data_IF_790532545696
#
_entry.id   IF_790532545696
#
_cell.length_a   1.000
_cell.length_b   1.000
_cell.length_c   1.000
_cell.angle_alpha   90.00
_cell.angle_beta   90.00
_cell.angle_gamma   90.00
#
_symmetry.space_group_name_H-M   'P 1'
#
loop_
_entity.id
_entity.type
_entity.pdbx_description
1 polymer ?
#
# COMPACT_ATOMS: atom_id res chain seq x y z
N UNK A 1 0.96 26.44 -0.46
CA UNK A 1 0.81 25.53 0.00
C UNK A 1 -1.09 24.76 -0.74
N UNK A 2 -1.77 25.20 -0.67
CA UNK A 2 -2.96 24.81 -1.38
C UNK A 2 -2.65 24.29 -3.21
N UNK A 3 -2.02 25.37 -3.90
CA UNK A 3 -1.89 25.19 -5.31
C UNK A 3 -1.07 23.99 -5.59
N UNK A 4 0.02 23.47 -4.44
CA UNK A 4 1.30 22.94 -4.17
C UNK A 4 0.14 21.70 -4.13
N UNK A 5 -0.73 21.60 -3.29
CA UNK A 5 -1.61 19.99 -2.46
C UNK A 5 -2.15 19.48 -3.78
N UNK A 6 -2.89 20.48 -4.76
CA UNK A 6 -3.71 20.30 -6.04
C UNK A 6 -2.69 19.86 -7.20
N UNK A 7 -1.75 19.96 -7.64
CA UNK A 7 -0.69 20.07 -8.32
C UNK A 7 -0.06 18.39 -8.15
N UNK A 8 -0.24 18.03 -6.98
CA UNK A 8 0.51 16.31 -6.97
C UNK A 8 -0.55 15.67 -5.79
N UNK A 9 -2.06 15.87 -5.78
CA UNK A 9 -3.16 14.95 -5.51
C UNK A 9 -2.91 13.69 -6.96
N UNK A 10 -3.07 12.49 -6.52
CA UNK A 10 -3.60 11.40 -7.17
C UNK A 10 -1.73 11.04 -8.02
N UNK A 11 -0.89 11.64 -7.78
CA UNK A 11 0.24 11.25 -8.30
C UNK A 11 1.27 10.55 -7.20
N UNK A 12 2.29 9.51 -7.98
CA UNK A 12 3.16 8.98 -6.81
C UNK A 12 4.41 10.01 -6.25
N UNK A 13 4.84 9.31 -5.17
CA UNK A 13 5.76 10.56 -4.34
C UNK A 13 6.77 10.68 -5.37
N UNK A 14 7.18 11.90 -5.12
CA UNK A 14 8.25 12.11 -5.96
C UNK A 14 9.43 12.07 -5.12
N UNK A 15 10.07 11.03 -6.08
CA UNK A 15 11.58 10.72 -5.48
C UNK A 15 12.83 12.13 -5.55
N UNK A 16 12.99 12.56 -4.19
CA UNK A 16 13.57 13.59 -4.04
C UNK A 16 15.06 13.31 -3.46
N UNK A 17 15.95 13.18 -3.54
CA UNK A 17 16.98 12.89 -2.50
C UNK A 17 16.83 13.50 -1.38
N UNK A 18 16.72 14.66 -0.79
CA UNK A 18 16.82 15.18 0.22
C UNK A 18 15.22 15.74 0.73
N UNK A 19 14.38 15.70 0.30
CA UNK A 19 13.35 16.62 1.10
C UNK A 19 11.89 15.47 0.71
N UNK A 20 10.75 15.77 1.35
CA UNK A 20 9.40 14.57 0.94
C UNK A 20 8.73 15.81 0.95
N UNK A 21 7.18 15.45 0.39
CA UNK A 21 6.07 16.21 0.78
C UNK A 21 5.41 16.65 1.86
N UNK A 22 5.77 15.52 2.72
CA UNK A 22 5.53 16.11 4.33
C UNK A 22 6.24 17.57 4.64
N UNK A 23 7.77 17.13 4.77
CA UNK A 23 8.76 18.43 4.92
C UNK A 23 8.08 19.71 4.30
N UNK A 24 7.77 19.53 3.08
CA UNK A 24 7.14 21.00 2.13
C UNK A 24 5.75 21.43 2.80
N UNK A 25 4.69 20.60 3.33
CA UNK A 25 3.88 20.84 4.02
C UNK A 25 4.41 21.34 5.87
N UNK A 26 4.84 20.80 6.85
CA UNK A 26 5.67 21.78 7.44
C UNK A 26 6.08 22.68 7.45
N UNK A 27 6.73 23.16 6.63
CA UNK A 27 7.47 24.44 6.25
C UNK A 27 6.39 25.33 6.06
N UNK A 28 5.26 25.58 5.26
CA UNK A 28 4.06 26.37 5.13
C UNK A 28 3.23 26.45 6.17
N UNK A 29 3.05 25.93 7.19
CA UNK A 29 2.11 25.25 8.63
C UNK A 29 2.66 26.13 9.26
N UNK A 30 4.46 26.08 9.56
CA UNK A 30 5.40 26.80 10.25
C UNK A 30 5.06 28.66 9.97
N UNK A 31 5.27 28.75 8.76
CA UNK A 31 5.30 29.85 8.28
C UNK A 31 3.89 30.57 8.34
N UNK A 32 2.90 30.04 8.26
CA UNK A 32 1.68 30.80 8.48
C UNK A 32 1.20 30.95 9.79
N UNK A 33 1.62 29.98 10.81
CA UNK A 33 2.14 29.99 12.00
C UNK A 33 2.48 31.38 12.81
N UNK A 34 3.46 31.37 12.47
CA UNK A 34 4.40 32.63 12.71
C UNK A 34 3.82 33.82 12.37
N UNK A 35 3.05 33.93 10.88
CA UNK A 35 2.74 34.77 10.86
C UNK A 35 1.62 35.27 11.13
N UNK A 36 0.41 34.29 11.55
CA UNK A 36 -0.57 34.56 12.47
C UNK A 36 -0.47 35.08 14.34
N UNK A 37 0.55 34.39 14.41
CA UNK A 37 1.43 35.00 15.79
C UNK A 37 1.76 35.96 16.34
N UNK A 38 2.37 36.27 15.06
CA UNK A 38 3.09 38.17 14.84
C UNK A 38 1.93 38.85 14.58
N UNK A 39 1.03 38.95 13.91
CA UNK A 39 -0.71 39.42 13.98
C UNK A 39 -1.41 39.81 15.51
N UNK A 40 -0.95 38.17 16.24
CA UNK A 40 -2.37 38.46 17.40
C UNK A 40 -1.18 39.23 18.53
N UNK A 41 -0.05 39.12 18.27
CA UNK A 41 0.97 39.59 19.12
C UNK A 41 0.62 41.11 19.99
N UNK A 42 0.41 41.68 18.46
CA UNK A 42 0.25 43.41 17.84
C UNK A 42 -1.01 43.25 18.23
N UNK A 43 -1.94 42.43 18.46
CA UNK A 43 -3.13 42.90 18.76
C UNK A 43 -3.39 43.02 20.27
N UNK A 44 -3.47 42.06 20.66
CA UNK A 44 -3.10 41.69 21.78
C UNK A 44 -2.55 42.52 22.80
N UNK A 45 -1.40 43.78 22.20
CA UNK A 45 -0.33 44.36 22.80
C UNK A 45 -1.22 45.98 22.66
N UNK A 46 -2.00 46.17 21.67
CA UNK A 46 -2.97 46.88 21.63
C UNK A 46 -4.32 47.14 22.50
N UNK A 47 -4.59 45.73 22.81
CA UNK A 47 -5.57 45.39 23.69
C UNK A 47 -5.35 45.69 25.38
N UNK A 48 -3.73 45.50 25.72
CA UNK A 48 -3.64 45.95 26.64
C UNK A 48 -4.12 47.51 27.23
N UNK A 49 -3.82 48.33 26.13
CA UNK A 49 -3.62 50.31 26.61
C UNK A 49 -5.10 50.43 26.55
N UNK A 50 -6.23 49.43 25.71
CA UNK A 50 -7.53 49.81 26.34
C UNK A 50 -7.75 49.09 27.27
N UNK A 51 -6.97 48.28 27.92
CA UNK A 51 -8.11 47.44 29.22
C UNK A 51 -7.92 48.52 30.10
N UNK A 52 -6.00 49.02 30.41
CA UNK A 52 -6.03 50.14 30.88
C UNK A 52 -6.61 51.57 30.90
N UNK A 53 -7.08 51.33 29.99
CA UNK A 53 -8.30 53.16 30.42
C UNK A 53 -8.83 53.43 31.38
N UNK A 54 -9.23 51.63 32.26
CA UNK A 54 -9.73 52.03 33.37
C UNK A 54 -8.92 51.87 34.49
N UNK A 55 -9.56 52.07 35.76
CA UNK A 55 -8.94 51.79 36.70
C UNK A 55 -8.47 50.07 37.09
N UNK A 56 -7.09 49.76 36.93
CA UNK A 56 -7.10 47.99 36.99
C UNK A 56 -5.52 47.72 37.89
N UNK A 57 -5.75 46.10 38.44
CA UNK A 57 -4.08 46.39 39.05
C UNK A 57 -3.36 45.94 37.94
N UNK A 58 -1.85 46.58 37.93
CA UNK A 58 -0.79 46.91 37.48
C UNK A 58 0.09 45.73 37.09
N UNK A 59 -0.36 44.77 37.60
CA UNK A 59 0.37 43.12 37.38
C UNK A 59 -1.22 42.60 36.34
N UNK A 60 -2.04 43.24 35.48
CA UNK A 60 -2.68 42.96 33.83
C UNK A 60 -1.80 42.96 33.22
N UNK A 61 -1.01 44.00 33.20
CA UNK A 61 -0.09 44.68 31.89
C UNK A 61 0.94 43.01 31.50
N UNK A 62 1.32 42.91 32.80
CA UNK A 62 2.20 41.28 32.99
C UNK A 62 1.26 40.10 31.74
N UNK A 63 0.06 40.21 32.61
CA UNK A 63 -0.70 39.00 31.91
C UNK A 63 -1.03 39.16 30.23
N UNK A 64 -1.39 40.56 29.68
CA UNK A 64 -1.57 40.82 28.32
C UNK A 64 -0.18 40.49 27.65
N UNK A 65 1.35 41.09 28.53
CA UNK A 65 2.41 41.08 28.02
C UNK A 65 2.86 39.26 27.36
N UNK A 66 2.64 38.69 28.48
CA UNK A 66 2.77 37.31 28.98
C UNK A 66 2.03 36.49 27.51
N UNK A 67 0.67 36.44 27.15
CA UNK A 67 -0.38 36.27 26.43
C UNK A 67 0.00 36.62 25.16
N UNK A 68 0.64 37.27 24.77
CA UNK A 68 1.18 37.82 23.16
C UNK A 68 2.20 36.88 22.99
N UNK A 69 3.01 36.17 23.76
CA UNK A 69 4.59 36.10 23.63
C UNK A 69 4.53 34.33 23.69
N UNK A 70 3.09 33.73 23.99
CA UNK A 70 3.31 32.36 23.84
C UNK A 70 2.37 31.23 24.66
N UNK A 71 1.93 30.29 24.19
CA UNK A 71 1.01 29.35 24.71
C UNK A 71 0.74 29.33 26.13
N UNK A 72 1.78 28.98 26.81
CA UNK A 72 1.40 29.33 28.62
C UNK A 72 1.43 30.73 28.92
N UNK A 73 1.83 31.85 28.25
CA UNK A 73 1.43 32.98 29.12
C UNK A 73 -0.12 33.04 28.23
N UNK A 74 -0.73 32.33 26.96
CA UNK A 74 -2.00 32.91 27.01
C UNK A 74 -3.06 31.79 27.53
N UNK A 75 -2.49 30.83 28.11
CA UNK A 75 -2.90 29.61 29.13
C UNK A 75 -3.36 30.09 30.18
N UNK A 76 -2.39 30.63 30.94
CA UNK A 76 -2.58 31.47 32.33
C UNK A 76 -3.33 32.93 32.34
N UNK A 77 -3.31 33.63 31.04
CA UNK A 77 -4.23 34.23 31.04
C UNK A 77 -5.43 34.39 30.91
N UNK A 78 -5.92 32.93 30.13
CA UNK A 78 -7.37 32.32 30.11
C UNK A 78 -7.62 31.60 30.95
N UNK A 79 -6.94 31.78 32.30
CA UNK A 79 -7.29 31.35 33.28
C UNK A 79 -7.65 32.62 34.64
N UNK A 80 -6.86 33.41 34.35
CA UNK A 80 -7.11 34.73 35.24
C UNK A 80 -7.79 35.89 34.74
N UNK A 81 -7.84 36.06 33.67
CA UNK A 81 -8.73 36.98 32.92
C UNK A 81 -9.62 36.91 31.72
N UNK A 82 -10.78 36.57 32.23
CA UNK A 82 -11.79 36.44 30.87
C UNK A 82 -12.84 37.09 30.06
N UNK A 83 -12.83 38.41 30.87
CA UNK A 83 -13.41 39.56 30.40
C UNK A 83 -13.01 40.50 29.10
N UNK A 84 -11.54 40.83 28.69
CA UNK A 84 -11.38 41.23 27.27
C UNK A 84 -11.97 40.13 26.21
N UNK A 85 -12.77 40.48 25.84
CA UNK A 85 -13.29 39.55 24.78
C UNK A 85 -11.77 39.31 23.51
N UNK A 86 -11.92 40.11 22.95
CA UNK A 86 -10.45 40.67 21.97
C UNK A 86 -9.45 39.65 22.36
N UNK A 87 -8.84 39.80 23.47
CA UNK A 87 -7.64 39.02 24.12
C UNK A 87 -7.96 37.31 23.99
N UNK A 88 -9.17 37.28 24.92
CA UNK A 88 -9.68 35.90 24.95
C UNK A 88 -9.18 34.79 23.20
N UNK A 89 -9.94 35.46 22.82
CA UNK A 89 -10.01 35.03 21.40
C UNK A 89 -8.70 34.56 21.00
N UNK A 90 -7.98 35.85 20.96
CA UNK A 90 -6.65 36.36 20.64
C UNK A 90 -5.53 35.19 21.36
N UNK A 91 -5.50 34.74 22.60
CA UNK A 91 -4.96 33.54 23.61
C UNK A 91 -5.52 32.18 23.29
N UNK A 92 -7.01 31.96 22.60
CA UNK A 92 -7.56 30.94 22.09
C UNK A 92 -6.84 30.39 21.20
N UNK A 93 -7.10 31.24 20.08
CA UNK A 93 -5.60 31.33 18.71
C UNK A 93 -4.46 31.16 19.27
N UNK A 94 -3.88 31.36 20.08
CA UNK A 94 -2.70 31.23 20.05
C UNK A 94 -2.14 29.67 20.36
N UNK A 95 -3.35 29.18 21.56
CA UNK A 95 -3.48 27.80 22.42
C UNK A 95 -3.21 27.32 20.74
N UNK A 96 -4.63 27.20 20.11
CA UNK A 96 -4.90 26.54 18.75
C UNK A 96 -3.94 25.85 18.45
N UNK A 97 -3.38 27.42 17.87
CA UNK A 97 -2.52 27.17 16.64
C UNK A 97 -1.29 25.98 17.09
N UNK A 98 -1.25 25.25 17.65
CA UNK A 98 -0.26 24.36 18.04
C UNK A 98 -0.43 22.75 17.19
N UNK A 99 -2.12 22.92 17.07
CA UNK A 99 -2.69 22.04 16.06
C UNK A 99 -2.74 22.03 14.56
N UNK A 100 -2.22 22.83 14.28
CA UNK A 100 -2.05 23.38 13.02
C UNK A 100 -1.19 22.48 12.06
N UNK A 101 0.23 22.12 12.71
CA UNK A 101 0.86 21.08 12.31
C UNK A 101 0.06 20.08 11.90
N UNK A 102 0.21 18.88 12.77
CA UNK A 102 -0.61 17.55 12.91
C UNK A 102 -1.98 17.50 12.25
N UNK A 103 -2.69 18.64 11.92
CA UNK A 103 -4.30 18.49 11.08
C UNK A 103 -3.53 18.91 9.83
N UNK A 104 -2.43 19.83 9.11
CA UNK A 104 -2.01 20.09 7.87
C UNK A 104 -1.06 18.61 7.82
N UNK A 105 -0.49 17.71 8.12
CA UNK A 105 -0.07 16.61 8.12
C UNK A 105 -1.18 15.39 7.55
N UNK A 106 -2.05 15.41 8.31
CA UNK A 106 -3.17 14.46 8.12
C UNK A 106 -3.89 14.68 7.07
N UNK A 107 -3.51 15.96 6.58
CA UNK A 107 -4.31 16.55 4.57
C UNK A 107 -3.05 15.26 3.80
N UNK A 108 -2.16 14.75 4.58
CA UNK A 108 -1.10 13.95 3.32
C UNK A 108 -1.07 12.80 3.71
N UNK A 109 -2.39 11.94 2.67
CA UNK A 109 -2.17 10.56 2.97
C UNK A 109 -1.30 9.22 2.02
N UNK A 110 -0.74 8.83 2.26
CA UNK A 110 0.09 7.91 1.03
C UNK A 110 -0.77 6.32 0.70
N UNK A 111 -1.00 5.63 -0.57
CA UNK A 111 -1.48 4.52 -0.56
C UNK A 111 -0.94 4.07 -1.40
N UNK A 112 -0.60 2.69 -2.29
CA UNK A 112 -0.33 2.17 -2.69
C UNK A 112 -1.52 2.33 -4.15
N UNK A 113 -0.37 2.58 -5.34
CA UNK A 113 -0.99 2.63 -6.58
C UNK A 113 -0.37 1.73 -8.03
N UNK A 114 -0.91 1.89 -8.78
CA UNK A 114 -0.23 0.93 -10.06
C UNK A 114 -0.05 2.08 -10.90
N UNK A 115 1.48 2.19 -11.39
CA UNK A 115 1.77 3.45 -12.45
C UNK A 115 2.03 2.39 -13.66
N UNK A 116 2.23 2.46 -14.99
CA UNK A 116 2.53 2.23 -15.85
C UNK A 116 4.27 2.13 -16.19
N UNK A 117 4.95 1.28 -16.16
CA UNK A 117 6.18 1.10 -16.29
C UNK A 117 6.14 0.42 -18.18
N UNK A 118 7.39 0.78 -18.29
CA UNK A 118 8.31 0.70 -19.33
C UNK A 118 8.65 -0.75 -19.97
N UNK A 119 8.21 -1.44 -19.17
CA UNK A 119 9.00 -3.22 -18.93
C UNK A 119 7.91 -3.65 -20.19
N UNK A 120 8.20 -4.70 -20.43
CA UNK A 120 7.70 -5.84 -21.75
C UNK A 120 6.89 -6.87 -20.75
N UNK A 121 5.61 -6.68 -21.39
CA UNK A 121 4.54 -7.67 -20.61
C UNK A 121 4.15 -8.41 -21.60
N UNK A 122 4.72 -9.44 -22.04
CA UNK A 122 3.91 -10.57 -23.21
C UNK A 122 3.48 -12.11 -22.43
N UNK A 123 3.03 -13.04 -23.16
CA UNK A 123 2.66 -14.24 -22.57
C UNK A 123 2.82 -14.84 -24.36
N UNK A 124 3.46 -16.05 -24.42
CA UNK A 124 3.04 -16.60 -25.38
C UNK A 124 1.96 -17.55 -25.72
N UNK A 125 1.41 -17.57 -26.77
CA UNK A 125 -0.09 -17.98 -27.47
C UNK A 125 0.15 -18.93 -28.59
N UNK A 126 -0.94 -19.79 -28.93
CA UNK A 126 -0.99 -20.94 -30.43
C UNK A 126 -2.49 -20.72 -30.59
N UNK A 127 -2.47 -20.79 -31.36
CA UNK A 127 -4.24 -21.12 -31.84
C UNK A 127 -3.92 -22.62 -32.64
N UNK A 128 -2.95 -22.91 -33.19
CA UNK A 128 -2.66 -24.85 -33.35
C UNK A 128 -1.55 -24.90 -33.27
N UNK A 129 -0.81 -26.00 -33.37
CA UNK A 129 0.03 -26.66 -33.13
C UNK A 129 0.28 -27.38 -34.98
N UNK A 130 1.46 -27.72 -35.36
CA UNK A 130 1.99 -28.85 -36.61
C UNK A 130 1.52 -30.14 -36.23
N UNK A 131 0.98 -30.48 -37.29
CA UNK A 131 0.69 -31.90 -37.20
C UNK A 131 2.19 -33.00 -37.33
N UNK A 132 2.90 -32.34 -37.89
CA UNK A 132 4.54 -32.95 -38.22
C UNK A 132 5.65 -31.97 -37.51
N UNK A 133 6.30 -33.06 -36.89
CA UNK A 133 7.78 -32.26 -36.20
C UNK A 133 8.47 -31.28 -37.50
N UNK A 134 8.86 -31.48 -38.71
CA UNK A 134 9.66 -31.69 -39.85
C UNK A 134 8.35 -30.87 -41.17
N UNK A 135 9.95 -30.17 -41.40
CA UNK A 135 9.39 -29.18 -42.53
C UNK A 135 10.05 -30.11 -44.07
N UNK A 136 9.04 -31.37 -44.04
CA UNK A 136 9.42 -32.48 -45.13
C UNK A 136 8.56 -31.81 -46.12
N UNK A 137 8.88 -31.11 -46.96
CA UNK A 137 7.84 -31.38 -48.89
C UNK A 137 6.83 -32.15 -48.68
N UNK A 138 5.65 -31.82 -48.23
CA UNK A 138 4.41 -32.60 -48.96
C UNK A 138 4.27 -33.07 -49.66
N UNK A 139 5.23 -34.09 -49.85
CA UNK A 139 5.47 -34.85 -51.35
C UNK A 139 5.94 -36.33 -51.27
N UNK A 140 4.99 -36.96 -50.39
CA UNK A 140 4.89 -38.35 -50.73
C UNK A 140 3.40 -38.68 -49.96
N UNK A 141 2.03 -39.23 -50.59
CA UNK A 141 0.84 -39.87 -50.25
C UNK A 141 1.20 -41.07 -49.14
N UNK A 142 1.49 -40.62 -47.90
CA UNK A 142 1.18 -42.18 -47.38
C UNK A 142 0.41 -41.13 -46.31
N UNK A 143 -1.39 -41.65 -46.46
CA UNK A 143 -2.54 -41.28 -45.72
C UNK A 143 -1.89 -41.84 -44.35
N UNK A 144 -1.28 -41.20 -43.37
CA UNK A 144 -1.49 -41.63 -42.08
C UNK A 144 -2.38 -40.69 -41.42
N UNK A 145 -3.76 -41.59 -40.86
CA UNK A 145 -4.85 -41.06 -40.03
C UNK A 145 -3.81 -41.27 -38.50
N UNK A 146 -3.01 -40.16 -38.51
CA UNK A 146 -2.45 -40.13 -37.56
C UNK A 146 -2.70 -39.09 -36.63
N UNK A 147 -3.36 -38.99 -35.65
CA UNK A 147 -3.75 -38.44 -34.20
C UNK A 147 -2.61 -38.21 -33.76
N UNK A 148 -2.24 -36.80 -33.28
CA UNK A 148 -1.15 -36.13 -32.24
C UNK A 148 -0.28 -36.47 -33.12
N UNK A 149 1.66 -35.50 -33.21
CA UNK A 149 2.69 -35.52 -33.82
C UNK A 149 3.48 -36.23 -32.73
N UNK A 150 4.22 -37.25 -33.47
CA UNK A 150 5.21 -38.18 -32.26
C UNK A 150 6.10 -37.46 -31.54
N UNK A 151 6.29 -36.20 -31.36
CA UNK A 151 7.01 -35.23 -30.25
C UNK A 151 5.91 -35.04 -28.92
N UNK A 152 4.33 -34.59 -29.82
CA UNK A 152 3.36 -34.08 -28.71
C UNK A 152 3.10 -35.59 -27.96
N UNK A 153 2.96 -36.42 -28.82
CA UNK A 153 2.80 -37.75 -27.93
C UNK A 153 3.86 -38.27 -26.48
N UNK A 154 5.17 -38.24 -27.02
CA UNK A 154 6.08 -38.34 -26.29
C UNK A 154 6.63 -37.12 -25.03
N UNK A 155 6.03 -36.02 -25.64
CA UNK A 155 6.17 -35.33 -24.65
C UNK A 155 4.80 -35.30 -23.27
N UNK A 156 3.78 -35.45 -23.61
CA UNK A 156 2.34 -36.19 -22.94
C UNK A 156 2.62 -37.47 -21.71
N UNK A 157 3.30 -38.49 -22.35
CA UNK A 157 4.00 -39.50 -21.86
C UNK A 157 4.89 -39.17 -20.70
N UNK A 158 6.33 -38.07 -21.49
CA UNK A 158 6.94 -37.75 -20.44
C UNK A 158 6.50 -37.18 -19.03
N UNK A 159 5.65 -35.89 -19.31
CA UNK A 159 4.83 -35.38 -18.37
C UNK A 159 4.03 -36.42 -17.53
N UNK A 160 3.30 -37.01 -17.99
CA UNK A 160 2.58 -38.26 -17.19
C UNK A 160 4.10 -38.79 -16.02
N UNK A 161 5.00 -39.49 -16.78
CA UNK A 161 5.95 -40.25 -16.34
C UNK A 161 7.01 -39.05 -15.00
N UNK A 162 6.31 -37.14 -14.97
CA UNK A 162 7.06 -36.69 -14.19
C UNK A 162 8.62 -36.33 -14.64
N UNK A 163 8.97 -36.40 -16.00
CA UNK A 163 10.05 -36.33 -16.42
C UNK A 163 10.06 -34.74 -17.85
N UNK A 164 9.04 -34.28 -17.33
CA UNK A 164 9.07 -33.09 -18.32
C UNK A 164 10.25 -32.16 -17.63
N UNK A 165 11.26 -31.85 -18.75
CA UNK A 165 12.50 -31.19 -19.09
C UNK A 165 11.83 -29.28 -19.73
N UNK A 166 10.70 -29.32 -19.90
CA UNK A 166 10.80 -28.08 -20.27
C UNK A 166 11.03 -27.00 -19.80
N UNK A 167 11.69 -26.23 -19.94
CA UNK A 167 12.43 -24.63 -19.02
C UNK A 167 11.70 -23.51 -19.10
N UNK A 168 10.81 -22.86 -18.30
CA UNK A 168 9.92 -22.05 -19.42
C UNK A 168 10.18 -20.64 -19.23
N UNK A 169 11.31 -20.36 -19.38
CA UNK A 169 12.16 -19.21 -19.56
C UNK A 169 11.62 -18.51 -20.74
N UNK A 170 11.17 -18.97 -21.84
CA UNK A 170 10.82 -17.94 -23.16
C UNK A 170 9.13 -18.19 -23.38
N UNK A 171 8.29 -18.79 -22.39
CA UNK A 171 7.13 -18.93 -22.74
C UNK A 171 6.21 -17.33 -22.26
N UNK A 172 7.05 -16.73 -21.28
CA UNK A 172 6.32 -15.50 -20.90
C UNK A 172 7.42 -14.53 -20.56
N UNK A 173 7.71 -13.01 -20.56
CA UNK A 173 7.88 -11.72 -20.17
C UNK A 173 7.42 -11.31 -19.53
N UNK A 174 7.34 -10.65 -17.92
CA UNK A 174 6.97 -9.95 -17.00
C UNK A 174 8.60 -9.02 -16.69
N UNK A 175 8.62 -7.93 -16.96
CA UNK A 175 9.87 -7.26 -16.31
C UNK A 175 9.54 -5.97 -15.12
N UNK A 176 8.69 -6.11 -15.10
CA UNK A 176 7.51 -5.67 -13.49
C UNK A 176 7.08 -6.28 -12.80
N UNK A 177 6.70 -5.79 -11.80
CA UNK A 177 6.30 -6.46 -10.47
C UNK A 177 4.83 -7.31 -10.58
N UNK A 178 4.27 -6.53 -11.79
CA UNK A 178 2.51 -6.41 -11.75
C UNK A 178 2.30 -6.97 -13.50
N UNK A 179 2.32 -7.31 -14.06
CA UNK A 179 1.74 -8.09 -15.57
C UNK A 179 0.14 -8.10 -15.36
N UNK A 180 -0.41 -7.09 -16.44
CA UNK A 180 -2.18 -7.24 -16.87
C UNK A 180 -1.66 -7.60 -18.26
N UNK A 181 -3.19 -8.82 -18.41
CA UNK A 181 -3.30 -9.16 -19.80
C UNK A 181 -5.04 -8.60 -20.39
N UNK A 182 -5.30 -8.40 -21.41
CA UNK A 182 -6.35 -8.01 -21.97
C UNK A 182 -7.29 -9.36 -21.57
N UNK A 183 -8.33 -9.65 -20.64
CA UNK A 183 -9.39 -10.45 -20.98
C UNK A 183 -10.52 -10.53 -22.52
N UNK A 184 -10.82 -11.95 -22.39
CA UNK A 184 -12.04 -12.02 -23.64
C UNK A 184 -12.67 -12.98 -22.63
N UNK A 185 -13.99 -12.55 -22.81
CA UNK A 185 -14.93 -13.41 -22.03
C UNK A 185 -14.37 -14.02 -20.54
N UNK A 186 -13.28 -13.13 -19.75
CA UNK A 186 -13.10 -13.62 -18.14
C UNK A 186 -11.99 -14.44 -18.28
N UNK A 187 -11.68 -14.56 -19.83
CA UNK A 187 -10.54 -15.24 -19.80
C UNK A 187 -8.71 -14.61 -20.08
N UNK A 188 -8.11 -14.44 -19.47
CA UNK A 188 -6.83 -13.92 -19.88
C UNK A 188 -5.87 -14.96 -20.84
N UNK A 189 -5.62 -15.89 -20.68
CA UNK A 189 -5.12 -16.99 -21.14
C UNK A 189 -5.43 -18.90 -20.91
N UNK A 190 -5.48 -19.57 -21.78
CA UNK A 190 -6.02 -20.64 -21.83
C UNK A 190 -4.76 -21.73 -22.03
N UNK A 191 -4.90 -22.85 -20.91
CA UNK A 191 -4.08 -23.81 -20.90
C UNK A 191 -4.35 -25.16 -21.23
N UNK A 192 -4.12 -26.10 -21.51
CA UNK A 192 -4.69 -27.92 -21.57
C UNK A 192 -4.90 -28.21 -20.18
N UNK A 193 -6.54 -28.61 -19.92
CA UNK A 193 -6.29 -29.52 -18.82
C UNK A 193 -6.62 -30.73 -18.92
N UNK A 194 -6.74 -31.77 -18.35
CA UNK A 194 -6.35 -33.00 -18.69
C UNK A 194 -7.66 -33.65 -17.39
N UNK A 195 -8.75 -34.11 -17.60
CA UNK A 195 -9.68 -34.82 -16.85
C UNK A 195 -8.96 -36.38 -16.58
N UNK A 196 -8.83 -36.70 -15.10
CA UNK A 196 -8.90 -38.63 -15.25
C UNK A 196 -9.61 -39.11 -14.15
N UNK A 197 -9.71 -40.17 -14.44
CA UNK A 197 -10.66 -41.40 -13.21
C UNK A 197 -10.37 -42.43 -13.54
N UNK A 198 -9.86 -43.09 -12.41
CA UNK A 198 -9.50 -44.13 -11.87
C UNK A 198 -10.54 -45.57 -12.17
N UNK A 199 -10.53 -46.52 -13.07
CA UNK A 199 -11.73 -47.35 -12.95
C UNK A 199 -11.32 -48.67 -12.70
N UNK A 200 -12.15 -49.38 -11.85
CA UNK A 200 -11.55 -50.84 -11.89
C UNK A 200 -12.21 -51.69 -12.83
N UNK A 201 -10.75 -51.94 -13.89
CA UNK A 201 -11.32 -52.62 -15.03
C UNK A 201 -10.86 -54.79 -14.66
N UNK A 202 -10.63 -54.38 -13.40
CA UNK A 202 -10.79 -56.18 -12.83
C UNK A 202 -11.78 -57.07 -13.79
N UNK A 203 -12.84 -56.72 -13.71
CA UNK A 203 -14.16 -57.41 -14.17
C UNK A 203 -14.14 -57.65 -15.68
N UNK A 204 -13.83 -56.54 -16.52
CA UNK A 204 -13.63 -56.15 -18.18
C UNK A 204 -12.71 -57.22 -18.47
N UNK A 205 -11.74 -57.45 -17.96
CA UNK A 205 -10.72 -58.62 -18.46
C UNK A 205 -11.88 -59.23 -19.32
N UNK A 206 -11.50 -59.74 -20.36
CA UNK A 206 -12.14 -60.59 -21.61
C UNK A 206 -11.01 -61.66 -21.66
N UNK A 207 -11.00 -62.55 -21.65
CA UNK A 207 -10.18 -63.66 -22.30
C UNK A 207 -10.49 -64.24 -23.61
N UNK A 208 -9.41 -63.94 -24.76
CA UNK A 208 -9.89 -64.56 -26.13
C UNK A 208 -9.36 -65.65 -26.24
N UNK A 209 -9.58 -67.21 -26.49
CA UNK A 209 -8.69 -68.06 -26.81
C UNK A 209 -8.63 -68.00 -28.21
N UNK A 210 -7.48 -68.36 -28.27
CA UNK A 210 -6.93 -68.24 -29.40
C UNK A 210 -7.24 -68.18 -31.08
N UNK A 211 -7.91 -66.92 -31.52
CA UNK A 211 -8.88 -66.85 -32.47
C UNK A 211 -7.82 -66.05 -33.75
N UNK A 212 -7.68 -67.02 -34.65
CA UNK A 212 -7.18 -66.97 -36.21
C UNK A 212 -7.57 -65.99 -37.11
N UNK A 213 -8.62 -65.08 -36.02
CA UNK A 213 -9.49 -64.02 -36.51
C UNK A 213 -8.53 -62.31 -36.52
N UNK A 214 -7.42 -62.43 -36.06
CA UNK A 214 -6.25 -61.38 -35.96
C UNK A 214 -5.46 -61.16 -36.73
N UNK A 215 -5.70 -62.04 -38.14
CA UNK A 215 -4.97 -62.06 -39.30
C UNK A 215 -4.92 -60.62 -40.39
N UNK A 216 -6.34 -60.09 -39.92
CA UNK A 216 -7.08 -59.17 -40.65
C UNK A 216 -6.03 -57.67 -40.07
N UNK A 217 -5.51 -57.70 -39.21
CA UNK A 217 -5.12 -56.30 -38.82
C UNK A 217 -3.29 -56.48 -38.27
N UNK A 218 -2.71 -57.52 -39.14
CA UNK A 218 -1.45 -57.38 -39.08
C UNK A 218 -0.23 -56.93 -38.40
N UNK A 219 -0.17 -57.64 -37.34
CA UNK A 219 0.58 -57.39 -36.12
C UNK A 219 0.99 -59.09 -35.30
N UNK A 220 1.94 -59.63 -35.92
CA UNK A 220 2.65 -60.52 -35.10
C UNK A 220 2.99 -61.77 -35.06
N UNK A 221 3.65 -62.42 -34.73
CA UNK A 221 3.97 -63.96 -34.87
C UNK A 221 3.71 -64.67 -33.49
N UNK A 222 2.25 -65.77 -33.57
CA UNK A 222 1.65 -66.06 -33.04
C UNK A 222 2.69 -68.01 -32.62
N UNK A 223 2.84 -68.20 -31.24
CA UNK A 223 3.06 -69.27 -30.95
C UNK A 223 1.91 -70.03 -30.43
N UNK A 224 1.74 -70.98 -30.78
CA UNK A 224 0.22 -71.54 -30.81
C UNK A 224 -0.71 -71.99 -29.41
N UNK A 225 -0.06 -71.17 -28.35
CA UNK A 225 -0.42 -71.72 -26.69
C UNK A 225 -0.78 -70.27 -25.95
N UNK A 226 -1.17 -69.45 -26.56
CA UNK A 226 -0.94 -68.22 -25.48
C UNK A 226 -2.55 -67.61 -25.98
N UNK A 227 -3.22 -67.39 -24.67
CA UNK A 227 -4.08 -66.44 -24.52
C UNK A 227 -3.75 -64.64 -24.73
N UNK A 228 -4.99 -63.82 -25.58
CA UNK A 228 -4.51 -62.47 -25.67
C UNK A 228 -5.96 -62.14 -24.24
N UNK A 229 -5.47 -61.13 -23.65
CA UNK A 229 -6.65 -60.30 -22.62
C UNK A 229 -6.77 -59.10 -22.98
N UNK A 230 -8.03 -58.79 -22.86
CA UNK A 230 -8.30 -57.57 -23.69
C UNK A 230 -9.35 -56.72 -22.53
N UNK A 231 -9.29 -55.78 -22.37
CA UNK A 231 -10.78 -55.41 -21.02
C UNK A 231 -11.53 -54.76 -21.84
N UNK A 232 -11.74 -54.88 -23.35
CA UNK A 232 -12.73 -54.15 -24.29
C UNK A 232 -12.51 -54.43 -25.36
N UNK A 233 -13.45 -55.28 -26.56
CA UNK A 233 -13.32 -55.65 -28.05
C UNK A 233 -12.84 -54.64 -28.38
N UNK A 234 -13.30 -53.37 -28.37
CA UNK A 234 -12.67 -52.21 -28.70
C UNK A 234 -11.15 -51.06 -28.27
N UNK A 235 -10.66 -52.30 -27.45
CA UNK A 235 -9.67 -52.03 -27.14
C UNK A 235 -8.29 -52.00 -27.83
N UNK A 236 -7.55 -50.80 -27.78
CA UNK A 236 -6.46 -50.81 -28.69
C UNK A 236 -5.52 -51.30 -28.02
N UNK A 237 -5.64 -52.29 -26.75
CA UNK A 237 -4.52 -52.49 -25.66
C UNK A 237 -4.80 -54.16 -25.67
N UNK A 238 -3.97 -54.92 -26.04
CA UNK A 238 -3.78 -56.27 -25.42
C UNK A 238 -3.05 -56.49 -25.04
N UNK A 239 -3.24 -57.67 -24.07
CA UNK A 239 -2.01 -58.57 -23.02
C UNK A 239 -1.68 -60.14 -23.97
N UNK A 240 -0.76 -60.39 -24.70
CA UNK A 240 -0.36 -61.74 -24.82
C UNK A 240 0.35 -62.51 -24.13
N UNK A 241 -0.03 -63.28 -23.17
CA UNK A 241 0.86 -64.48 -22.56
C UNK A 241 0.24 -65.89 -22.20
N UNK A 242 0.90 -66.60 -22.07
CA UNK A 242 0.83 -67.96 -21.95
C UNK A 242 0.42 -68.41 -20.74
N UNK A 243 0.39 -67.51 -19.66
CA UNK A 243 -0.02 -67.62 -18.48
C UNK A 243 -0.76 -66.75 -17.89
N UNK A 244 -1.97 -67.52 -17.18
CA UNK A 244 -3.05 -66.08 -16.49
C UNK A 244 -2.14 -64.79 -15.77
N UNK A 245 -2.53 -63.67 -16.02
CA UNK A 245 -1.18 -62.55 -15.16
C UNK A 245 -1.72 -62.74 -13.65
N UNK A 246 -1.01 -63.12 -13.08
CA UNK A 246 -1.00 -63.33 -11.66
C UNK A 246 -0.52 -61.82 -10.66
N UNK A 247 -0.39 -61.12 -11.26
CA UNK A 247 -0.16 -59.65 -10.80
C UNK A 247 -1.16 -58.77 -10.69
N UNK A 248 -2.79 -59.29 -11.00
CA UNK A 248 -4.09 -58.79 -10.82
C UNK A 248 -4.44 -59.08 -9.99
N UNK A 249 -4.10 -60.08 -9.18
CA UNK A 249 -4.62 -60.70 -7.71
C UNK A 249 -6.10 -60.84 -8.05
N UNK A 250 -5.93 -62.31 -8.80
CA UNK A 250 -7.40 -63.34 -9.03
C UNK A 250 -6.49 -64.72 -8.17
N UNK A 251 -7.45 -65.09 -6.94
CA UNK A 251 -6.96 -66.17 -6.35
C UNK A 251 -7.56 -67.40 -6.66
N UNK A 252 -7.18 -68.48 -7.29
CA UNK A 252 -7.27 -69.51 -6.87
C UNK A 252 -6.17 -70.86 -6.88
N UNK A 253 -6.12 -70.96 -5.41
CA UNK A 253 -5.35 -72.81 -5.23
C UNK A 253 -6.17 -73.96 -6.14
N UNK A 254 -4.81 -74.94 -6.58
CA UNK A 254 -4.01 -75.33 -6.01
C UNK A 254 -3.44 -76.26 -7.30
N UNK A 255 -2.44 -76.57 -7.31
CA UNK A 255 -1.78 -77.58 -7.71
C UNK A 255 -0.09 -77.82 -7.62
N UNK A 256 0.08 -78.66 -6.59
CA UNK A 256 1.25 -79.22 -6.23
C UNK A 256 2.26 -79.41 -7.37
N UNK A 257 3.23 -79.41 -6.84
CA UNK A 257 4.44 -80.18 -7.49
C UNK A 257 5.46 -78.95 -8.30
N UNK A 258 6.94 -78.74 -7.70
CA UNK A 258 8.23 -79.11 -8.38
C UNK A 258 8.48 -77.47 -8.30
N UNK A 259 9.34 -76.73 -7.63
CA UNK A 259 10.59 -75.68 -7.15
C UNK A 259 10.83 -74.39 -8.30
N UNK A 260 10.56 -73.24 -7.74
CA UNK A 260 10.87 -72.08 -7.77
C UNK A 260 12.08 -72.02 -8.41
N UNK A 261 11.84 -70.88 -9.70
CA UNK A 261 13.11 -70.15 -10.33
C UNK A 261 12.25 -68.77 -10.73
N UNK A 262 13.50 -67.88 -10.27
CA UNK A 262 13.57 -66.44 -10.13
C UNK A 262 13.35 -65.62 -11.23
N UNK A 263 12.63 -64.23 -11.46
CA UNK A 263 12.55 -63.23 -12.29
C UNK A 263 14.04 -62.86 -12.98
N UNK A 264 14.54 -63.49 -14.08
CA UNK A 264 15.24 -62.88 -15.09
C UNK A 264 15.19 -61.91 -16.19
N UNK A 265 15.63 -60.73 -16.32
CA UNK A 265 15.35 -59.73 -17.69
C UNK A 265 16.55 -60.01 -18.27
N UNK A 266 16.48 -61.20 -18.97
CA UNK A 266 17.06 -60.64 -20.27
C UNK A 266 16.66 -61.51 -21.59
N UNK A 267 17.01 -60.29 -22.55
CA UNK A 267 17.10 -60.17 -24.51
C UNK A 267 15.85 -60.17 -24.63
N UNK A 268 15.63 -59.30 -25.12
CA UNK A 268 14.17 -58.57 -26.28
C UNK A 268 13.09 -57.74 -25.77
N UNK A 269 13.92 -56.58 -25.57
CA UNK A 269 13.02 -54.72 -25.11
C UNK A 269 11.76 -55.38 -24.25
N UNK A 270 12.10 -54.26 -23.13
CA UNK A 270 10.68 -54.01 -22.40
C UNK A 270 9.88 -52.75 -23.16
N UNK A 271 8.91 -53.47 -23.94
CA UNK A 271 7.60 -52.87 -24.19
C UNK A 271 6.98 -52.45 -22.82
N UNK A 272 7.64 -51.44 -22.31
CA UNK A 272 7.30 -50.60 -21.04
C UNK A 272 5.50 -50.51 -21.26
N UNK A 273 4.20 -51.07 -21.13
CA UNK A 273 3.01 -50.64 -21.33
C UNK A 273 1.84 -50.97 -20.21
N UNK A 274 2.65 -51.82 -19.18
CA UNK A 274 1.82 -52.16 -18.02
C UNK A 274 1.53 -51.63 -16.59
N UNK A 275 3.00 -52.06 -15.78
CA UNK A 275 3.83 -51.60 -14.69
C UNK A 275 4.12 -49.91 -14.14
N UNK A 276 4.18 -49.61 -15.72
CA UNK A 276 4.49 -47.99 -15.09
C UNK A 276 3.53 -46.73 -14.72
N UNK A 277 2.20 -47.29 -15.36
CA UNK A 277 0.72 -46.50 -15.34
C UNK A 277 0.46 -46.92 -14.50
N UNK A 278 0.06 -48.32 -13.84
CA UNK A 278 -0.12 -48.14 -12.26
C UNK A 278 -0.17 -47.59 -10.93
N UNK A 279 1.57 -46.90 -11.10
CA UNK A 279 2.53 -46.55 -10.57
C UNK A 279 2.11 -44.65 -10.71
N UNK A 280 1.35 -44.80 -11.59
CA UNK A 280 1.73 -43.22 -12.16
C UNK A 280 0.12 -42.86 -11.11
N UNK A 281 -0.08 -42.85 -10.10
CA UNK A 281 -1.48 -42.50 -9.28
C UNK A 281 -2.35 -43.53 -9.24
N UNK A 282 -2.79 -44.72 -9.81
CA UNK A 282 -4.20 -45.42 -9.31
C UNK A 282 -3.58 -46.76 -8.91
N UNK A 283 -3.00 -46.54 -7.20
CA UNK A 283 -2.80 -47.44 -6.44
C UNK A 283 -4.08 -47.88 -5.63
N UNK A 284 -5.00 -48.84 -6.38
CA UNK A 284 -6.04 -49.38 -5.12
C UNK A 284 -5.44 -50.44 -4.25
N UNK A 285 -4.82 -49.68 -2.69
CA UNK A 285 -4.86 -51.29 -1.89
C UNK A 285 -5.60 -50.94 -1.15
N UNK A 286 -6.17 -52.30 -0.53
CA UNK A 286 -7.33 -52.47 -0.15
C UNK A 286 -7.52 -51.97 1.46
N UNK A 287 -8.46 -51.63 2.08
CA UNK A 287 -8.91 -51.18 3.19
C UNK A 287 -8.56 -49.53 3.29
N UNK A 288 -9.55 -48.32 2.57
CA UNK A 288 -10.23 -47.32 3.23
C UNK A 288 -8.71 -46.52 3.61
N UNK A 289 -8.96 -44.99 2.70
CA UNK A 289 -7.77 -44.00 2.74
C UNK A 289 -6.30 -44.37 2.55
N UNK A 290 -6.00 -44.05 1.30
CA UNK A 290 -4.74 -43.68 1.05
C UNK A 290 -4.34 -42.85 -0.61
N UNK A 291 -5.09 -42.12 -0.54
CA UNK A 291 -4.64 -40.59 -1.16
C UNK A 291 -4.10 -39.67 -0.51
N UNK A 292 -2.95 -40.07 0.11
CA UNK A 292 -2.29 -38.99 0.72
C UNK A 292 -1.07 -38.56 0.24
N UNK A 293 -0.94 -37.05 -0.23
CA UNK A 293 0.28 -36.27 -0.16
C UNK A 293 1.73 -36.60 -0.83
N UNK A 294 2.15 -37.33 -1.83
CA UNK A 294 3.48 -37.90 -2.29
C UNK A 294 3.49 -37.77 -3.52
N UNK A 295 2.57 -37.45 -4.73
CA UNK A 295 3.42 -36.97 -6.21
C UNK A 295 2.00 -35.92 -6.51
N UNK A 296 2.74 -35.13 -7.67
CA UNK A 296 2.05 -34.18 -8.08
C UNK A 296 0.93 -35.03 -9.19
N UNK A 297 -0.63 -34.56 -9.35
CA UNK A 297 -1.01 -35.07 -10.49
C UNK A 297 -0.71 -35.38 -11.64
N UNK A 298 0.02 -36.77 -11.91
CA UNK A 298 0.76 -36.82 -13.45
C UNK A 298 0.05 -36.35 -14.27
N UNK A 299 -0.96 -36.27 -14.95
CA UNK A 299 -2.40 -35.91 -15.57
C UNK A 299 -2.10 -34.04 -15.40
N UNK A 300 -1.77 -33.19 -14.46
CA UNK A 300 -1.87 -32.33 -14.36
C UNK A 300 -0.42 -31.45 -14.64
N UNK A 301 1.12 -32.42 -15.01
CA UNK A 301 1.93 -32.24 -15.15
C UNK A 301 2.13 -33.21 -17.17
N UNK A 302 1.47 -33.65 -16.99
CA UNK A 302 0.76 -34.35 -18.90
C UNK A 302 0.52 -33.43 -18.92
N UNK A 303 -0.23 -32.22 -18.44
CA UNK A 303 -1.71 -30.88 -19.58
C UNK A 303 -0.12 -29.48 -19.11
N UNK A 304 0.64 -29.68 -18.35
CA UNK A 304 1.59 -28.82 -18.42
C UNK A 304 2.66 -28.95 -19.36
N UNK A 305 3.17 -30.23 -19.40
CA UNK A 305 4.32 -30.39 -20.85
C UNK A 305 3.24 -30.08 -21.80
N UNK A 306 1.93 -30.44 -22.10
CA UNK A 306 1.50 -30.31 -23.61
C UNK A 306 1.73 -28.60 -23.34
N UNK A 307 0.71 -28.05 -22.44
CA UNK A 307 0.75 -26.79 -22.78
C UNK A 307 1.75 -26.25 -23.23
N UNK A 308 2.97 -26.55 -22.90
CA UNK A 308 4.53 -25.86 -22.65
C UNK A 308 5.32 -26.06 -24.21
N UNK A 309 4.51 -27.61 -24.73
CA UNK A 309 4.70 -27.70 -26.10
C UNK A 309 3.91 -26.83 -27.30
N UNK A 310 2.45 -26.54 -27.00
CA UNK A 310 1.71 -25.95 -27.68
C UNK A 310 2.38 -24.44 -27.70
N UNK A 311 2.62 -23.49 -26.60
CA UNK A 311 3.11 -22.25 -27.15
C UNK A 311 4.78 -22.26 -27.25
N UNK A 312 5.31 -22.99 -27.10
CA UNK A 312 6.87 -23.04 -28.01
C UNK A 312 6.78 -23.24 -29.20
N UNK A 313 5.79 -23.99 -29.62
CA UNK A 313 6.02 -24.09 -30.97
C UNK A 313 4.34 -24.01 -31.99
N UNK A 314 3.68 -23.29 -31.38
CA UNK A 314 2.19 -23.08 -32.31
C UNK A 314 2.20 -21.83 -32.74
N UNK A 315 1.40 -21.44 -33.48
CA UNK A 315 1.17 -20.75 -34.43
C UNK A 315 -0.46 -20.16 -34.69
N UNK A 316 -0.19 -18.74 -34.88
CA UNK A 316 -1.52 -18.31 -35.49
C UNK A 316 -2.24 -18.09 -36.59
N UNK A 317 -2.83 -18.59 -36.66
CA UNK A 317 -4.01 -18.11 -38.13
C UNK A 317 -3.12 -17.15 -38.78
N UNK A 318 -2.97 -16.42 -38.26
CA UNK A 318 -2.59 -14.86 -39.06
C UNK A 318 -0.74 -14.68 -39.00
N UNK A 319 -0.22 -15.31 -38.46
CA UNK A 319 1.04 -15.79 -38.84
C UNK A 319 1.96 -16.60 -38.68
N UNK A 320 2.65 -17.58 -39.60
CA UNK A 320 3.79 -18.62 -39.31
C UNK A 320 4.62 -18.58 -38.55
N UNK A 321 4.87 -17.66 -37.60
CA UNK A 321 5.68 -17.48 -36.29
C UNK A 321 5.27 -17.62 -35.51
N UNK A 322 6.39 -17.64 -34.16
CA UNK A 322 5.34 -17.39 -32.81
C UNK A 322 5.04 -16.37 -32.37
N UNK A 323 3.72 -16.78 -31.71
CA UNK A 323 2.94 -14.73 -31.32
C UNK A 323 3.27 -14.85 -29.86
N UNK A 324 2.73 -13.36 -29.86
CA UNK A 324 2.86 -13.36 -28.45
C UNK A 324 1.22 -12.56 -28.01
N UNK A 325 0.79 -12.55 -26.95
CA UNK A 325 -0.09 -11.62 -26.24
C UNK A 325 0.30 -10.58 -25.54
N UNK A 326 0.71 -9.42 -26.13
CA UNK A 326 1.12 -8.35 -25.47
C UNK A 326 0.05 -7.98 -24.30
N UNK A 327 0.67 -7.79 -22.73
CA UNK A 327 -0.05 -7.19 -21.87
C UNK A 327 0.69 -5.94 -21.37
N UNK A 328 -0.17 -4.80 -20.32
CA UNK A 328 0.52 -3.98 -19.48
C UNK A 328 1.14 -4.50 -18.44
N UNK A 329 2.36 -4.13 -18.59
CA UNK A 329 3.67 -3.77 -17.16
C UNK A 329 3.22 -2.81 -16.42
N UNK A 330 2.67 -3.40 -15.19
CA UNK A 330 2.77 -1.85 -14.01
C UNK A 330 3.69 -2.39 -12.69
N UNK A 331 4.23 -1.48 -12.25
CA UNK A 331 4.63 -1.30 -10.85
C UNK A 331 4.13 -0.36 -10.06
N UNK A 332 4.06 -0.97 -8.72
CA UNK A 332 3.54 -1.14 -7.32
C UNK A 332 4.27 0.59 -7.12
N UNK A 333 3.88 1.42 -6.89
CA UNK A 333 4.25 2.50 -6.48
C UNK A 333 3.46 3.57 -4.69
N UNK A 334 4.22 4.30 -4.26
CA UNK A 334 3.76 5.01 -3.43
C UNK A 334 2.82 6.45 -3.96
N UNK A 335 1.61 6.55 -4.15
CA UNK A 335 0.82 7.83 -4.06
C UNK A 335 0.54 8.25 -3.56
N UNK A 336 0.05 9.66 -3.63
CA UNK A 336 -0.18 10.75 -2.62
C UNK A 336 -1.86 10.96 -3.29
N UNK A 337 -2.70 11.14 -1.78
CA UNK A 337 -4.00 11.22 -1.71
C UNK A 337 -4.14 12.69 -0.56
N UNK A 338 -4.70 13.68 -1.04
CA UNK A 338 -5.23 14.67 -0.09
C UNK A 338 -6.44 14.81 0.01
N UNK A 339 -6.49 14.68 1.81
CA UNK A 339 -7.66 14.88 2.28
C UNK A 339 -7.73 16.34 2.96
N UNK A 340 -8.60 16.76 2.16
CA UNK A 340 -9.31 18.23 2.25
C UNK A 340 -9.96 18.42 3.44
N UNK A 341 -10.97 17.47 4.20
CA UNK A 341 -11.35 18.53 5.32
C UNK A 341 -10.26 18.76 6.28
N UNK A 342 -9.12 18.52 6.78
CA UNK A 342 -8.58 18.38 7.18
C UNK A 342 -7.67 20.04 7.57
N UNK A 343 -7.76 20.37 6.25
CA UNK A 343 -6.99 21.48 6.23
C UNK A 343 -8.40 22.79 6.39
N UNK A 344 -9.54 22.17 7.03
CA UNK A 344 -10.68 23.67 7.31
C UNK A 344 -10.20 24.23 8.76
N UNK A 345 -9.03 23.28 9.65
CA UNK A 345 -8.84 23.76 10.68
C UNK A 345 -7.95 24.87 10.69
N UNK A 346 -7.06 24.50 9.69
CA UNK A 346 -6.26 25.93 9.84
C UNK A 346 -6.41 26.73 9.03
N UNK A 347 -7.53 26.54 7.91
CA UNK A 347 -8.38 27.51 7.33
C UNK A 347 -9.02 28.72 8.17
N UNK A 348 -9.73 28.07 8.94
CA UNK A 348 -10.54 28.38 9.99
C UNK A 348 -10.01 29.38 11.05
N UNK A 349 -8.90 29.11 11.21
CA UNK A 349 -7.90 29.36 12.29
C UNK A 349 -7.60 30.94 11.56
N UNK A 350 -7.57 31.00 10.53
CA UNK A 350 -6.65 32.42 9.36
C UNK A 350 -7.57 33.22 9.25
N UNK A 351 -8.66 32.46 9.26
CA UNK A 351 -9.87 33.41 9.31
C UNK A 351 -10.19 34.00 10.52
N UNK A 352 -10.50 33.27 11.65
CA UNK A 352 -10.38 34.20 12.74
C UNK A 352 -9.07 35.16 12.99
N UNK A 353 -8.11 34.74 12.94
CA UNK A 353 -7.49 35.92 12.93
C UNK A 353 -7.38 37.15 12.03
N UNK A 354 -8.16 36.94 10.65
CA UNK A 354 -7.89 37.89 9.74
C UNK A 354 -9.08 38.58 10.07
N UNK A 355 -10.50 38.16 10.86
CA UNK A 355 -11.39 39.18 11.70
C UNK A 355 -11.11 39.51 12.84
N UNK A 356 -10.10 38.78 13.55
CA UNK A 356 -9.86 39.68 14.96
C UNK A 356 -8.87 40.72 14.38
N UNK A 357 -7.65 41.48 13.25
CA UNK A 357 -6.69 41.69 13.12
C UNK A 357 -7.84 42.95 12.27
N UNK A 358 -8.85 42.53 11.07
CA UNK A 358 -10.06 43.53 10.90
C UNK A 358 -10.71 44.39 11.78
N UNK A 359 -11.18 43.46 13.10
CA UNK A 359 -12.06 44.23 13.94
C UNK A 359 -11.02 45.39 14.80
N UNK A 360 -9.61 44.73 14.87
CA UNK A 360 -8.49 46.10 15.72
C UNK A 360 -8.51 46.91 14.79
N UNK A 361 -7.92 46.58 13.36
CA UNK A 361 -8.11 48.07 12.58
C UNK A 361 -9.09 48.63 12.37
N UNK A 362 -10.60 48.33 12.18
CA UNK A 362 -11.85 49.47 12.27
C UNK A 362 -11.89 49.61 13.69
N UNK A 363 -11.58 49.01 14.89
CA UNK A 363 -11.54 50.07 16.27
C UNK A 363 -10.34 51.42 16.03
N UNK A 364 -9.37 50.94 15.59
CA UNK A 364 -7.97 52.03 15.67
C UNK A 364 -8.51 53.05 14.82
N UNK A 365 -9.23 52.70 13.85
CA UNK A 365 -10.14 53.57 12.36
C UNK A 365 -10.53 54.64 13.03
N UNK A 366 -11.52 53.61 13.53
CA UNK A 366 -12.53 54.84 14.43
C UNK A 366 -12.83 55.53 15.44
N UNK A 367 -11.58 55.23 16.58
CA UNK A 367 -10.84 55.69 17.48
C UNK A 367 -9.94 56.38 17.07
N UNK A 368 -9.64 56.66 16.27
CA UNK A 368 -8.67 57.73 15.06
C UNK A 368 -8.83 59.20 15.80
N UNK A 369 -7.58 59.57 16.90
CA UNK A 369 -7.04 60.95 17.22
C UNK A 369 -7.92 60.75 18.91
N UNK A 370 -8.46 60.06 19.04
CA UNK A 370 -9.10 59.74 20.40
C UNK A 370 -7.98 58.80 21.53
N UNK A 371 -7.86 57.85 21.13
CA UNK A 371 -6.73 57.03 21.72
C UNK A 371 -5.37 56.77 20.62
N UNK A 372 -4.50 56.89 21.36
CA UNK A 372 -3.26 56.68 20.80
C UNK A 372 -2.70 55.19 20.29
N UNK A 373 -2.13 54.66 19.83
CA UNK A 373 -1.58 53.69 19.22
C UNK A 373 -0.30 53.26 19.28
N UNK A 374 -0.35 52.36 20.79
CA UNK A 374 1.20 52.08 20.93
C UNK A 374 1.59 50.03 20.94
N UNK A 375 0.37 49.29 20.52
CA UNK A 375 1.19 48.40 20.32
C UNK A 375 2.30 47.93 21.46
N UNK A 376 2.70 46.79 21.19
CA UNK A 376 3.77 46.42 22.09
C UNK A 376 5.29 47.18 22.54
N UNK A 377 5.02 48.13 22.23
CA UNK A 377 6.02 49.45 22.64
C UNK A 377 5.85 49.52 24.07
N UNK A 378 7.31 49.67 24.97
CA UNK A 378 7.66 50.24 26.06
C UNK A 378 7.33 51.46 26.64
N UNK A 379 7.97 52.43 25.20
CA UNK A 379 7.63 53.54 25.38
C UNK A 379 7.04 54.52 25.90
N UNK A 380 5.55 54.54 26.03
CA UNK A 380 5.16 54.94 27.04
C UNK A 380 5.45 55.00 28.56
N UNK A 381 5.80 53.62 28.74
CA UNK A 381 6.14 53.53 30.43
C UNK A 381 7.31 54.15 30.95
N UNK A 382 8.72 54.31 30.05
CA UNK A 382 9.41 54.63 30.17
C UNK A 382 9.65 56.21 30.45
N UNK A 383 9.09 56.60 29.09
CA UNK A 383 8.80 58.32 29.23
C UNK A 383 7.97 58.89 30.27
N UNK A 384 7.11 58.03 31.05
CA UNK A 384 6.33 58.53 32.12
C UNK A 384 6.95 58.45 33.38
N UNK A 385 8.01 57.31 34.29
CA UNK A 385 9.35 57.41 34.73
C UNK A 385 9.67 58.51 35.36
N UNK A 386 10.49 58.88 34.31
CA UNK A 386 11.07 60.16 34.18
C UNK A 386 10.76 61.71 34.64
N UNK A 387 9.07 62.19 34.21
CA UNK A 387 8.25 62.99 34.09
C UNK A 387 8.05 63.46 35.71
N UNK A 388 7.95 61.89 36.55
CA UNK A 388 7.91 61.99 38.15
C UNK A 388 9.11 62.98 38.46
N UNK A 389 10.02 62.89 38.12
CA UNK A 389 10.76 63.06 38.79
C UNK A 389 11.56 64.58 38.80
N UNK A 390 11.46 64.68 37.75
CA UNK A 390 11.56 66.63 36.52
C UNK A 390 10.31 67.35 37.59
N UNK A 391 9.38 66.81 37.93
CA UNK A 391 8.11 67.49 38.83
C UNK A 391 8.69 67.74 40.58
N UNK A 392 9.28 66.77 40.84
CA UNK A 392 9.53 66.49 42.29
C UNK A 392 10.83 67.19 42.58
N UNK A 393 12.00 67.41 41.46
CA UNK A 393 13.07 68.21 41.62
C UNK A 393 12.94 69.51 41.64
N UNK A 394 12.16 69.90 41.23
CA UNK A 394 11.44 71.32 41.21
C UNK A 394 11.00 71.60 42.97
N UNK A 395 10.69 71.06 43.94
CA UNK A 395 10.65 71.07 45.00
C UNK A 395 10.91 70.56 46.23
N UNK A 396 12.33 70.05 46.60
CA UNK A 396 13.05 69.84 47.63
C UNK A 396 14.30 69.25 47.25
N UNK A 397 15.18 70.43 47.65
CA UNK A 397 16.46 70.08 48.06
C UNK A 397 16.62 69.32 49.67
N UNK A 398 16.85 67.54 48.75
CA UNK A 398 17.51 67.03 49.62
C UNK A 398 18.18 65.48 48.81
N UNK A 399 19.31 65.51 49.57
CA UNK A 399 20.50 64.71 48.91
C UNK A 399 19.73 63.03 49.16
N UNK A 400 19.16 62.71 48.35
CA UNK A 400 18.76 61.03 47.69
C UNK A 400 19.96 60.37 47.19
N UNK A 401 21.15 60.09 47.72
CA UNK A 401 22.00 58.64 47.48
C UNK A 401 21.14 57.75 48.24
N UNK A 402 19.88 57.15 47.60
CA UNK A 402 19.56 55.63 48.20
C UNK A 402 19.04 54.84 46.71
N UNK A 403 20.01 54.38 46.09
CA UNK A 403 20.06 53.58 45.01
C UNK A 403 18.16 52.55 45.43
N UNK A 404 17.57 52.45 45.24
CA UNK A 404 16.29 51.87 44.55
C UNK A 404 17.27 49.94 45.53
N UNK A 405 16.66 49.61 46.12
CA UNK A 405 17.29 48.43 46.72
C UNK A 405 16.44 47.50 44.92
N UNK A 406 17.06 46.65 44.71
CA UNK A 406 16.79 45.66 43.79
C UNK A 406 15.44 44.81 44.68
N UNK A 407 14.58 45.32 44.08
CA UNK A 407 13.06 44.16 45.22
C UNK A 407 13.25 43.00 44.63
N UNK A 408 12.92 42.03 44.18
CA UNK A 408 12.91 40.91 44.13
C UNK A 408 11.76 40.95 43.30
N UNK A 409 11.40 40.03 42.54
CA UNK A 409 10.23 39.98 41.21
C UNK A 409 9.43 39.78 41.87
N UNK A 410 9.18 38.97 42.89
CA UNK A 410 7.87 38.44 43.65
C UNK A 410 7.14 39.44 44.62
N UNK A 411 8.28 40.60 45.29
CA UNK A 411 7.97 41.91 45.95
C UNK A 411 7.76 42.60 44.87
N UNK A 412 7.68 42.92 43.81
CA UNK A 412 7.16 43.88 42.81
C UNK A 412 6.00 43.32 42.04
N UNK A 413 5.72 41.82 41.81
CA UNK A 413 4.60 41.62 41.91
C UNK A 413 3.26 41.96 42.82
N UNK A 414 3.72 41.18 43.92
CA UNK A 414 2.73 41.47 44.75
C UNK A 414 2.50 43.08 45.32
N UNK A 415 3.49 43.64 44.88
CA UNK A 415 2.79 44.96 44.64
C UNK A 415 2.48 45.99 43.64
N UNK A 416 2.64 45.31 42.68
CA UNK A 416 1.92 45.72 41.13
C UNK A 416 0.26 45.17 41.55
N UNK A 417 -0.09 43.73 42.15
CA UNK A 417 -1.07 43.09 42.99
C UNK A 417 -2.44 44.26 43.51
N UNK A 418 -1.54 45.39 44.09
CA UNK A 418 -1.77 45.88 45.11
C UNK A 418 -2.44 47.54 44.55
N UNK A 419 -1.36 47.95 43.33
CA UNK A 419 -1.58 49.19 43.21
C UNK A 419 -2.52 48.96 42.01
N UNK A 420 -3.35 49.89 41.77
CA UNK A 420 -4.92 50.24 41.10
C UNK A 420 -4.26 51.53 40.49
N UNK A 421 -3.77 51.08 39.12
CA UNK A 421 -3.87 52.48 38.04
C UNK A 421 -4.88 52.29 37.08
N UNK A 422 -5.14 53.86 36.90
CA UNK A 422 -5.64 53.99 35.20
C UNK A 422 -4.64 54.73 34.36
N UNK A 423 -4.47 53.77 32.65
CA UNK A 423 -3.67 54.78 31.71
C UNK A 423 -4.25 56.38 31.15
N UNK A 424 -4.33 57.09 31.71
CA UNK A 424 -5.02 58.52 31.19
C UNK A 424 -3.38 58.60 30.06
N UNK A 425 -4.75 58.98 28.65
CA UNK A 425 -3.98 59.53 27.44
C UNK A 425 -4.62 61.18 26.99
N UNK A 426 -4.50 61.95 27.67
CA UNK A 426 -5.23 63.51 27.83
C UNK A 426 -4.10 64.29 27.35
N UNK A 427 -3.90 65.61 26.45
CA UNK A 427 -3.10 66.86 25.52
C UNK A 427 -2.29 67.15 27.01
N UNK A 428 -3.39 66.87 28.14
CA UNK A 428 -2.06 67.69 29.24
C UNK A 428 -1.28 66.39 30.63
N UNK A 429 -1.68 65.48 30.31
CA UNK A 429 -0.74 64.32 31.40
C UNK A 429 -1.33 63.02 30.11
N UNK A 430 -0.52 62.59 30.03
CA UNK A 430 0.10 61.07 29.56
C UNK A 430 0.78 60.25 30.52
N UNK A 431 0.19 59.09 30.88
CA UNK A 431 0.50 58.03 31.97
C UNK A 431 -0.30 57.55 32.78
N UNK A 432 0.34 56.90 34.13
CA UNK A 432 -0.57 56.28 34.79
C UNK A 432 -1.13 56.65 36.00
N UNK A 433 -2.28 57.24 36.00
CA UNK A 433 -2.74 57.88 37.42
C UNK A 433 -3.36 56.77 38.49
N UNK A 434 -2.49 56.44 39.82
CA UNK A 434 -2.80 55.71 40.48
C UNK A 434 -4.25 56.36 41.63
N UNK A 435 -4.91 55.60 41.13
CA UNK A 435 -6.18 56.09 41.83
C UNK A 435 -6.39 55.74 43.21
N UNK A 436 -5.71 54.86 44.04
CA UNK A 436 -6.26 54.06 44.92
C UNK A 436 -4.74 52.31 45.44
N UNK A 437 -4.72 52.30 46.73
CA UNK A 437 -4.97 50.80 46.45
C UNK A 437 -5.83 49.85 46.82
N UNK A 438 -5.99 48.51 46.17
CA UNK A 438 -6.81 47.43 46.06
C UNK A 438 -7.38 47.46 47.14
N UNK A 439 -8.43 47.70 48.03
CA UNK A 439 -9.28 47.22 49.40
C UNK A 439 -8.33 45.47 49.14
N UNK A 440 -8.25 45.17 50.82
CA UNK A 440 -7.95 43.67 51.10
C UNK A 440 -8.86 43.08 50.97
N UNK A 441 -9.16 41.85 49.69
CA UNK A 441 -10.21 40.78 49.64
C UNK A 441 -9.56 39.50 50.63
#
# INVERSE_FOLDING_TARGET
MIIFLRTRDGKPQPEWDTINVNTLVAIFTMLLRAAMLFIIAEVIGQAKWLWMSTPRPLRHIEYFDNAGRGALGSIRFLFLTWKPVLTVLGALIVVTSYAVGPFAQQAVKTFACEIPSAGVARISVADWVGQVDSNEPVGTRTMSYSWLSPTMRTIAINGLLGSSQNSPQDLFQCDSSNCTFRETMNVTHSSVGICSKCLDVRSELQEYPDLWDLTEYGMGIVDNNGSVYKFHNDSGFSINSRYRPKALNMETQKTDDYDTWTFDFKSGTPKTSILTLSTAGCSLRGNGSLLQDGLPNPFDDMATAITNRMRTYGQTWAQASRSYAEGSSSRTSVCIRMDWPWLLYPAGLLALTSTLLATAVVQSCRDRGKRPVWKSRILPLLFYGISRDEAQDLRHDTPVDEGIPLLQLAEIEKLADKTVARFCSDRQRIGFVVEGHAAPN
#
